data_IF_518242124212
#
_entry.id   IF_518242124212
#
_cell.length_a   1.000
_cell.length_b   1.000
_cell.length_c   1.000
_cell.angle_alpha   90.00
_cell.angle_beta   90.00
_cell.angle_gamma   90.00
#
_symmetry.space_group_name_H-M   'P 1'
#
loop_
_entity.id
_entity.type
_entity.pdbx_description
1 polymer ?
#
# COMPACT_ATOMS: atom_id res chain seq x y z
N UNK A 1 12.37 6.51 -13.94
CA UNK A 1 11.09 6.12 -13.03
C UNK A 1 11.40 4.84 -12.22
N UNK A 2 10.64 4.93 -11.26
CA UNK A 2 10.96 3.74 -10.25
C UNK A 2 9.69 2.88 -10.01
N UNK A 3 9.58 1.74 -10.18
CA UNK A 3 8.59 0.19 -10.41
C UNK A 3 8.77 -0.12 -8.56
N UNK A 4 7.61 -0.31 -7.79
CA UNK A 4 8.19 -0.70 -6.40
C UNK A 4 6.49 -2.14 -6.04
N UNK A 5 7.11 -3.30 -5.99
CA UNK A 5 6.12 -4.30 -5.98
C UNK A 5 5.79 -4.61 -4.58
N UNK A 6 4.25 -5.21 -4.40
CA UNK A 6 3.56 -4.86 -2.68
C UNK A 6 4.43 -6.43 -1.96
N UNK A 7 5.28 -6.72 -2.37
CA UNK A 7 6.24 -8.30 -2.07
C UNK A 7 6.24 -7.91 -0.54
N UNK A 8 6.70 -6.81 -0.47
CA UNK A 8 6.96 -5.99 1.04
C UNK A 8 6.61 -4.71 0.43
N UNK A 9 5.69 -4.87 1.47
CA UNK A 9 4.80 -3.33 1.62
C UNK A 9 5.59 -2.29 2.29
N UNK A 10 6.75 -2.55 2.86
CA UNK A 10 7.78 -1.43 3.75
C UNK A 10 8.89 -0.92 2.06
N UNK A 11 8.57 -1.41 1.34
CA UNK A 11 9.94 -0.86 0.03
C UNK A 11 9.26 0.14 -0.82
N UNK A 12 7.54 0.35 -0.37
CA UNK A 12 6.96 1.82 -1.00
C UNK A 12 7.70 3.04 -0.04
N UNK A 13 8.01 3.06 1.09
CA UNK A 13 9.04 3.94 1.86
C UNK A 13 10.15 4.38 0.86
N UNK A 14 10.65 3.07 0.66
CA UNK A 14 11.97 3.33 -0.25
C UNK A 14 11.77 3.87 -1.59
N UNK A 15 10.44 3.66 -2.04
CA UNK A 15 10.10 4.10 -3.20
C UNK A 15 9.57 5.82 -3.66
N UNK A 16 9.34 5.79 -2.72
CA UNK A 16 8.57 7.83 -2.20
C UNK A 16 9.24 8.42 -1.62
N UNK A 17 10.96 7.90 -1.08
CA UNK A 17 12.15 8.69 -0.93
C UNK A 17 12.96 9.07 -2.18
N UNK A 18 13.29 7.54 -2.82
CA UNK A 18 13.80 7.53 -4.03
C UNK A 18 13.18 8.61 -5.25
N UNK A 19 11.42 8.78 -5.14
CA UNK A 19 10.98 9.56 -5.80
C UNK A 19 10.73 10.92 -5.15
N UNK A 20 11.16 11.40 -4.47
CA UNK A 20 11.07 12.64 -4.09
C UNK A 20 12.80 13.22 -4.60
N UNK A 21 13.49 12.21 -3.88
CA UNK A 21 15.46 12.50 -4.16
C UNK A 21 15.52 12.54 -5.72
N UNK A 22 15.00 11.83 -6.81
CA UNK A 22 15.13 12.10 -7.93
C UNK A 22 14.14 12.14 -8.62
N UNK A 23 13.29 12.93 -8.14
CA UNK A 23 11.90 14.00 -8.88
C UNK A 23 11.30 12.85 -9.98
N UNK A 24 11.28 11.30 -10.09
CA UNK A 24 10.80 10.98 -11.22
C UNK A 24 9.36 10.04 -10.97
N UNK A 25 8.48 9.28 -11.71
CA UNK A 25 7.52 8.58 -11.17
C UNK A 25 7.64 7.41 -10.15
N UNK A 26 6.97 7.19 -9.82
CA UNK A 26 6.77 6.49 -8.80
C UNK A 26 5.54 5.38 -9.39
N UNK A 27 5.39 3.73 -9.65
CA UNK A 27 4.89 3.14 -10.25
C UNK A 27 4.79 1.89 -8.80
N UNK A 28 3.59 1.59 -8.12
CA UNK A 28 3.35 0.66 -7.34
C UNK A 28 2.37 -0.48 -7.43
N UNK A 29 3.42 -1.70 -7.99
CA UNK A 29 3.09 -3.13 -8.49
C UNK A 29 1.93 -4.08 -7.31
N UNK A 30 0.93 -3.75 -7.14
CA UNK A 30 0.18 -4.59 -6.13
C UNK A 30 -0.29 -6.05 -6.52
N UNK A 31 0.53 -7.05 -5.88
CA UNK A 31 0.67 -8.75 -5.93
C UNK A 31 0.00 -9.23 -4.64
N UNK A 32 -0.11 -8.55 -3.76
CA UNK A 32 -0.91 -9.08 -2.71
C UNK A 32 -1.69 -8.12 -2.04
N UNK A 33 -3.08 -7.76 -0.95
CA UNK A 33 -3.69 -6.62 -0.21
C UNK A 33 -3.13 -6.70 1.64
N UNK A 34 -2.15 -5.83 1.33
CA UNK A 34 -1.53 -5.43 2.87
C UNK A 34 -2.19 -4.90 3.35
N UNK A 35 -2.91 -4.48 4.80
CA UNK A 35 -2.60 -5.88 5.44
C UNK A 35 -3.35 -6.63 5.33
N UNK A 36 -4.57 -6.60 4.87
CA UNK A 36 -5.61 -7.70 4.40
C UNK A 36 -5.41 -9.14 4.53
N UNK A 37 -3.98 -9.82 3.99
CA UNK A 37 -3.20 -10.69 3.72
C UNK A 37 -3.54 -11.17 5.42
N UNK A 38 -2.27 -10.46 6.21
CA UNK A 38 -2.26 -10.82 7.78
C UNK A 38 -3.34 -10.83 8.36
N UNK A 39 -4.75 -10.56 8.46
CA UNK A 39 -5.95 -9.73 8.97
C UNK A 39 -6.52 -11.42 8.49
N UNK A 40 -6.58 -11.60 7.51
CA UNK A 40 -7.70 -12.75 6.90
C UNK A 40 -6.51 -14.06 6.82
N UNK A 41 -5.72 -14.07 6.16
CA UNK A 41 -5.08 -15.45 6.31
C UNK A 41 -4.01 -16.01 8.12
N UNK A 42 -3.53 -14.92 8.24
CA UNK A 42 -2.56 -14.55 9.46
C UNK A 42 -3.73 -15.08 11.13
N UNK A 43 -4.48 -14.15 11.10
CA UNK A 43 -5.68 -14.32 11.84
C UNK A 43 -5.31 -12.88 13.08
N UNK A 44 -4.28 -12.03 12.67
CA UNK A 44 -3.66 -10.88 13.37
C UNK A 44 -5.43 -10.07 13.63
N UNK A 45 -5.40 -9.67 14.48
CA UNK A 45 -6.13 -8.66 15.41
C UNK A 45 -6.16 -7.04 14.55
N UNK A 46 -6.88 -6.68 13.65
CA UNK A 46 -7.15 -5.37 13.18
C UNK A 46 -6.29 -4.20 13.96
N UNK A 47 -6.77 -4.82 15.16
CA UNK A 47 -6.20 -3.57 16.56
C UNK A 47 -4.81 -3.64 16.82
N UNK A 48 -4.05 -4.88 15.81
CA UNK A 48 -2.83 -4.92 16.65
C UNK A 48 -2.05 -3.93 15.98
N UNK A 49 -1.23 -3.31 16.86
CA UNK A 49 -0.10 -1.93 16.51
C UNK A 49 0.76 -2.37 14.75
N UNK A 50 1.23 -3.24 14.70
CA UNK A 50 1.92 -4.50 13.81
C UNK A 50 0.60 -3.64 12.23
N UNK A 51 -0.74 -4.38 12.52
CA UNK A 51 -1.47 -4.02 11.84
C UNK A 51 -2.10 -2.75 11.14
N UNK A 52 -2.22 -2.16 12.39
CA UNK A 52 -2.51 -0.78 12.16
C UNK A 52 -1.17 0.11 11.56
N UNK A 53 -0.06 -0.11 11.97
CA UNK A 53 1.39 0.52 11.34
C UNK A 53 1.26 0.18 10.01
N UNK A 54 0.96 -1.05 9.35
CA UNK A 54 1.04 -1.64 8.08
C UNK A 54 0.11 -0.48 6.90
N UNK A 55 -1.21 -0.69 7.56
CA UNK A 55 -2.45 -0.12 7.15
C UNK A 55 -1.95 1.53 6.92
N UNK A 56 -1.52 2.06 7.64
CA UNK A 56 -1.19 3.61 7.59
C UNK A 56 -0.04 3.83 6.63
N UNK A 57 1.08 2.74 6.09
CA UNK A 57 1.75 2.67 5.16
C UNK A 57 1.42 2.79 3.64
N UNK A 58 0.70 1.91 3.83
CA UNK A 58 -0.71 1.57 2.80
C UNK A 58 -1.17 2.69 2.09
N UNK A 59 -1.72 3.50 3.22
CA UNK A 59 -2.67 4.82 2.88
C UNK A 59 -1.48 5.68 2.46
N UNK A 60 -0.69 5.96 3.20
CA UNK A 60 0.62 6.87 2.49
C UNK A 60 1.18 6.71 1.35
N UNK A 61 1.43 5.08 0.88
CA UNK A 61 1.73 4.62 -0.40
C UNK A 61 0.94 4.96 -1.66
N UNK A 62 -0.73 4.39 -0.92
CA UNK A 62 -1.72 5.00 -2.19
C UNK A 62 -1.13 6.51 -2.41
N UNK A 63 -1.83 7.19 -1.47
CA UNK A 63 -1.62 9.11 -2.16
C UNK A 63 -0.66 9.56 -2.68
N UNK A 64 0.69 9.17 -2.64
CA UNK A 64 1.82 9.88 -2.82
C UNK A 64 2.40 9.14 -4.51
N UNK A 65 1.73 7.99 -4.60
CA UNK A 65 2.01 7.21 -5.52
C UNK A 65 1.60 7.87 -7.53
N UNK A 66 2.46 7.71 -8.74
CA UNK A 66 1.65 7.73 -9.90
C UNK A 66 0.71 7.47 -10.51
N UNK A 67 0.93 6.25 -10.37
CA UNK A 67 -0.14 4.60 -10.92
C UNK A 67 0.31 3.60 -9.80
N UNK A 68 -0.61 3.18 -10.30
CA UNK A 68 -0.81 1.99 -9.12
C UNK A 68 -0.96 0.49 -10.75
N UNK A 69 -0.30 -0.56 -10.73
CA UNK A 69 -0.70 -1.72 -11.72
C UNK A 69 -0.98 -2.81 -10.61
N UNK A 70 -1.29 -3.94 -10.87
CA UNK A 70 -1.94 -5.25 -10.42
C UNK A 70 -3.05 -5.87 -11.09
N UNK A 71 -2.67 -7.21 -10.74
CA UNK A 71 -3.93 -8.62 -11.62
C UNK A 71 -5.04 -8.86 -10.36
N UNK A 72 -5.16 -7.80 -9.32
CA UNK A 72 -6.12 -8.75 -8.70
C UNK A 72 -7.64 -7.83 -8.84
N UNK A 73 -8.63 -8.78 -8.92
CA UNK A 73 -9.96 -8.53 -9.24
C UNK A 73 -10.14 -7.11 -7.76
N UNK A 74 -10.88 -6.35 -8.24
CA UNK A 74 -11.33 -4.86 -7.26
C UNK A 74 -10.32 -4.05 -7.14
N UNK A 75 -9.16 -4.29 -7.37
CA UNK A 75 -8.07 -3.53 -7.32
C UNK A 75 -8.04 -1.87 -6.79
N UNK A 76 -9.19 -1.64 -7.89
CA UNK A 76 -9.54 0.05 -8.01
C UNK A 76 -10.23 0.43 -7.00
N UNK A 77 -11.32 -0.73 -6.15
CA UNK A 77 -12.18 -0.24 -5.51
C UNK A 77 -11.44 -0.17 -4.30
N UNK A 78 -10.30 -1.62 -4.19
CA UNK A 78 -9.96 -1.41 -2.74
C UNK A 78 -8.93 -0.14 -2.12
N UNK A 79 -8.43 0.05 -3.38
CA UNK A 79 -7.46 1.39 -3.23
C UNK A 79 -8.28 2.86 -2.87
N UNK A 80 -9.68 2.86 -3.83
CA UNK A 80 -10.39 3.95 -3.36
C UNK A 80 -10.93 3.95 -1.92
N UNK A 81 -11.09 2.66 -1.84
CA UNK A 81 -11.82 2.60 -0.29
C UNK A 81 -10.58 2.81 0.71
N UNK A 82 -9.21 2.13 0.86
CA UNK A 82 -8.57 3.38 1.63
C UNK A 82 -8.25 4.36 1.48
N UNK A 83 -8.05 5.14 0.72
CA UNK A 83 -7.90 6.85 0.09
C UNK A 83 -8.86 7.72 0.47
N UNK A 84 -10.23 6.85 0.31
CA UNK A 84 -11.64 7.78 0.87
C UNK A 84 -11.88 7.15 2.41
N UNK A 85 -11.73 6.19 2.96
CA UNK A 85 -11.91 6.10 4.23
C UNK A 85 -10.83 6.56 4.73
N UNK A 86 -10.31 6.93 5.20
CA UNK A 86 -9.00 7.18 6.46
C UNK A 86 -9.78 6.43 7.28
N UNK A 87 -8.62 5.52 7.76
CA UNK A 87 -8.43 4.36 8.06
C UNK A 87 -8.53 4.44 10.05
N UNK A 88 -9.09 5.82 10.37
CA UNK A 88 -9.44 6.12 11.50
C UNK A 88 -10.93 6.27 11.68
N UNK A 89 -12.34 5.45 11.37
CA UNK A 89 -13.18 4.83 11.72
C UNK A 89 -14.00 3.57 12.57
#
# INVERSE_FOLDING_TARGET
MIIVSSLSLLTIINGLFLKKKYKCKLIFEIRDIWPLTIVEEEKFSKYNPFVQFLSLIEYIGYRYLDAIVGMMPNLIENVDNIVRYNVFG
#
